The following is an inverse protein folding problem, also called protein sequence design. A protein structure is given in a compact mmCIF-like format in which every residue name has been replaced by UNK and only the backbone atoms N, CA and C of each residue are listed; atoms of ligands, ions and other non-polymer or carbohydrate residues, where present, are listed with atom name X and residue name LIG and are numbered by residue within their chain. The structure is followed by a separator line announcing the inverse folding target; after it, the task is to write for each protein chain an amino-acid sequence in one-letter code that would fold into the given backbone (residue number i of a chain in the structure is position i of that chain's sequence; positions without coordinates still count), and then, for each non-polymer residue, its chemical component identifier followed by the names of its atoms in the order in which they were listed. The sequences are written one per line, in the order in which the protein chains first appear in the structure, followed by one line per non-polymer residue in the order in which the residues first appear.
data_IF_304836006566
#
_entry.id   IF_304836006566
#
_cell.length_a   1.000
_cell.length_b   1.000
_cell.length_c   1.000
_cell.angle_alpha   90.00
_cell.angle_beta   90.00
_cell.angle_gamma   90.00
#
_symmetry.space_group_name_H-M   'P 1'
#
loop_
_entity.id
_entity.type
_entity.pdbx_description
1 polymer ?
#
# COMPACT_ATOMS: atom_id res chain seq x y z
N UNK A 1 -2.86 2.47 -20.87
CA UNK A 1 -4.05 1.20 -20.13
C UNK A 1 -2.85 0.51 -18.74
N UNK A 2 -3.11 0.35 -17.72
CA UNK A 2 -2.68 0.30 -16.54
C UNK A 2 -3.22 -1.03 -16.11
N UNK A 3 -1.55 -2.18 -15.81
CA UNK A 3 -2.43 -2.98 -14.87
C UNK A 3 -2.36 -2.64 -13.26
N UNK A 4 -3.84 -2.72 -12.74
CA UNK A 4 -3.86 -2.73 -11.05
C UNK A 4 -3.42 -4.17 -10.39
N UNK A 5 -2.39 -4.05 -9.23
CA UNK A 5 -1.97 -5.12 -8.85
C UNK A 5 -2.88 -5.71 -7.51
N UNK A 6 -3.56 -6.49 -7.63
CA UNK A 6 -4.56 -7.01 -6.18
C UNK A 6 -3.64 -7.60 -5.30
N UNK A 7 -2.70 -8.87 -5.65
CA UNK A 7 -1.84 -9.49 -4.94
C UNK A 7 -0.76 -10.18 -5.92
N UNK A 8 0.02 -11.06 -5.27
CA UNK A 8 0.80 -11.65 -5.77
C UNK A 8 0.36 -12.42 -6.74
N UNK A 9 1.23 -12.03 -7.92
CA UNK A 9 1.09 -12.64 -9.14
C UNK A 9 -0.88 -12.54 -9.99
N UNK A 10 -1.78 -11.68 -9.17
CA UNK A 10 -3.18 -11.33 -9.62
C UNK A 10 -3.06 -9.78 -9.82
N UNK A 11 -3.29 -9.91 -11.43
CA UNK A 11 -3.45 -8.57 -11.86
C UNK A 11 -4.36 -7.83 -12.57
N UNK A 12 -5.14 -7.17 -12.63
CA UNK A 12 -6.47 -7.00 -13.60
C UNK A 12 -6.36 -5.50 -14.41
N UNK A 13 -7.25 -5.80 -14.90
CA UNK A 13 -6.81 -4.41 -16.13
C UNK A 13 -8.43 -4.08 -17.01
N UNK A 14 -8.48 -2.92 -17.26
CA UNK A 14 -9.96 -2.66 -17.87
C UNK A 14 -9.99 -1.86 -19.03
N UNK A 15 -9.62 -2.37 -20.50
CA UNK A 15 -9.80 -2.36 -22.00
C UNK A 15 -10.72 -1.22 -21.81
N UNK A 16 -10.23 -0.02 -22.95
CA UNK A 16 -11.44 0.86 -23.03
C UNK A 16 -11.93 2.03 -21.96
N UNK A 17 -10.70 1.91 -20.87
CA UNK A 17 -11.37 2.84 -19.62
C UNK A 17 -9.77 3.87 -20.31
N UNK A 18 -10.21 4.91 -19.50
CA UNK A 18 -9.23 6.08 -18.78
C UNK A 18 -8.19 5.33 -17.91
N UNK A 19 -7.40 6.31 -17.84
CA UNK A 19 -6.24 6.13 -16.74
C UNK A 19 -6.76 6.59 -15.35
N UNK A 20 -7.77 7.62 -15.77
CA UNK A 20 -8.31 8.43 -14.42
C UNK A 20 -9.48 6.84 -13.53
N UNK A 21 -9.90 6.73 -14.65
CA UNK A 21 -10.45 5.32 -13.64
C UNK A 21 -10.21 4.02 -13.60
N UNK A 22 -8.90 3.99 -13.91
CA UNK A 22 -7.82 2.55 -13.44
C UNK A 22 -7.58 3.15 -12.10
N UNK A 23 -6.78 4.26 -12.20
CA UNK A 23 -6.75 5.11 -10.72
C UNK A 23 -7.55 5.41 -9.67
N UNK A 24 -9.08 5.72 -10.24
CA UNK A 24 -10.22 5.57 -8.75
C UNK A 24 -10.25 4.37 -8.61
N UNK A 25 -10.18 2.92 -9.16
CA UNK A 25 -10.17 1.88 -8.76
C UNK A 25 -9.62 1.39 -7.75
N UNK A 26 -7.94 1.98 -7.89
CA UNK A 26 -7.07 1.31 -6.73
C UNK A 26 -7.00 1.79 -6.04
N UNK A 27 -7.36 3.16 -5.82
CA UNK A 27 -7.61 3.60 -4.62
C UNK A 27 -9.04 3.11 -3.98
N UNK A 28 -10.34 2.70 -4.98
CA UNK A 28 -11.42 2.62 -3.69
C UNK A 28 -11.00 1.13 -3.45
N UNK A 29 -10.27 0.14 -4.08
CA UNK A 29 -9.97 -0.97 -3.54
C UNK A 29 -9.12 -0.78 -2.17
N UNK A 30 -7.78 -0.09 -2.34
CA UNK A 30 -7.21 0.45 -1.00
C UNK A 30 -7.36 0.64 0.05
N UNK A 31 -9.03 2.12 -0.17
CA UNK A 31 -9.85 1.93 0.82
C UNK A 31 -10.60 1.35 1.52
N UNK A 32 -11.04 -0.04 0.82
CA UNK A 32 -11.64 -1.23 1.28
C UNK A 32 -10.79 -2.09 2.30
N UNK A 33 -9.55 -2.38 2.08
CA UNK A 33 -8.97 -3.28 3.06
C UNK A 33 -8.70 -2.24 3.90
N UNK A 34 -8.59 -1.17 3.99
CA UNK A 34 -8.61 -0.33 4.84
C UNK A 34 -9.32 0.06 6.19
N UNK A 35 -10.68 -0.16 5.18
CA UNK A 35 -12.14 -0.34 6.30
C UNK A 35 -12.32 -1.71 6.88
N UNK A 36 -12.02 -2.93 6.13
CA UNK A 36 -11.71 -4.19 6.56
C UNK A 36 -11.16 -4.59 8.28
N UNK A 37 -9.91 -2.79 8.34
CA UNK A 37 -9.77 -2.93 9.46
C UNK A 37 -8.30 -3.95 9.96
N UNK A 38 -8.02 -4.28 8.41
CA UNK A 38 -6.53 -4.93 8.50
C UNK A 38 -5.37 -4.46 9.29
N UNK A 39 -4.67 -4.82 10.71
CA UNK A 39 -3.78 -4.25 11.25
C UNK A 39 -2.42 -3.78 10.11
N UNK A 40 -2.14 -4.40 9.27
CA UNK A 40 -1.08 -4.16 8.64
C UNK A 40 -1.49 -4.94 7.00
N UNK A 41 -0.91 -4.27 5.75
CA UNK A 41 -1.17 -5.18 4.90
C UNK A 41 -0.48 -4.34 3.55
N UNK A 42 0.41 -4.80 2.43
CA UNK A 42 1.08 -4.14 1.62
C UNK A 42 0.60 -4.02 0.04
N UNK A 43 0.34 -3.21 -0.55
CA UNK A 43 0.23 -3.22 -2.00
C UNK A 43 1.45 -2.21 -3.14
N UNK A 44 0.95 -2.73 -4.05
CA UNK A 44 2.20 -2.04 -5.11
C UNK A 44 0.91 -1.31 -5.76
N UNK A 45 1.34 -0.20 -5.57
CA UNK A 45 0.59 1.18 -6.21
C UNK A 45 0.87 1.99 -7.52
N UNK A 46 0.33 2.67 -8.09
CA UNK A 46 0.40 3.65 -8.74
C UNK A 46 1.72 4.81 -7.67
N UNK A 47 2.86 5.43 -8.64
CA UNK A 47 2.89 6.54 -7.98
C UNK A 47 1.93 8.02 -8.20
N UNK A 48 1.46 7.36 -9.37
CA UNK A 48 0.30 9.13 -9.37
C UNK A 48 -0.56 9.28 -8.28
N UNK A 49 -0.78 7.82 -7.35
CA UNK A 49 -1.82 7.76 -6.36
C UNK A 49 -1.36 7.99 -5.19
N UNK A 50 -0.17 7.85 -5.24
CA UNK A 50 0.86 8.30 -4.19
C UNK A 50 -0.11 8.79 -2.72
N UNK A 51 -0.17 10.54 -3.43
CA UNK A 51 -0.37 11.42 -2.83
C UNK A 51 -1.63 11.74 -1.73
N UNK A 52 -3.01 10.84 -2.59
CA UNK A 52 -4.09 10.65 -2.36
C UNK A 52 -4.45 9.75 -1.72
N UNK A 53 -3.92 8.30 -1.60
CA UNK A 53 -3.47 7.10 -0.90
C UNK A 53 -2.99 7.53 0.49
N UNK A 54 -2.43 8.49 0.46
CA UNK A 54 -1.31 8.69 1.78
C UNK A 54 -2.46 9.85 2.75
N UNK A 55 -3.54 10.55 1.86
CA UNK A 55 -4.38 11.53 2.29
C UNK A 55 -5.63 10.76 3.10
N UNK A 56 -5.86 9.62 1.92
CA UNK A 56 -7.35 8.59 2.71
C UNK A 56 -6.27 8.17 3.74
N UNK A 57 -5.34 7.02 3.93
CA UNK A 57 -4.92 6.29 4.74
C UNK A 57 -5.05 6.95 6.29
N UNK A 58 -4.27 8.53 6.10
CA UNK A 58 -4.08 9.19 7.23
C UNK A 58 -5.20 9.47 7.76
N UNK A 59 -6.68 9.40 7.30
CA UNK A 59 -8.07 9.75 7.81
C UNK A 59 -8.62 8.73 8.17
N UNK A 60 -8.30 7.57 7.67
CA UNK A 60 -8.34 5.95 8.02
C UNK A 60 -7.75 5.67 9.39
N UNK A 61 -6.43 6.57 9.74
CA UNK A 61 -5.58 5.98 10.66
C UNK A 61 -4.37 4.99 10.47
N UNK A 62 -4.03 4.89 9.15
CA UNK A 62 -3.03 4.31 8.73
C UNK A 62 -2.12 5.07 8.43
N UNK A 63 -0.72 4.63 9.07
CA UNK A 63 0.56 4.85 8.40
C UNK A 63 0.93 4.13 7.28
N UNK A 64 1.75 4.86 6.41
CA UNK A 64 2.66 4.53 5.28
C UNK A 64 3.88 4.26 5.76
N UNK A 65 4.27 2.81 4.71
CA UNK A 65 6.11 2.70 4.76
C UNK A 65 6.07 2.41 3.23
N UNK A 66 6.94 3.10 2.74
CA UNK A 66 7.12 2.88 1.58
C UNK A 66 8.97 1.44 1.50
N UNK A 67 8.51 0.65 0.70
CA UNK A 67 9.22 -0.56 0.82
C UNK A 67 10.05 -0.44 -0.33
N UNK A 68 9.74 0.02 -1.29
CA UNK A 68 10.73 0.08 -2.59
C UNK A 68 9.72 0.65 -4.09
N UNK A 69 10.38 1.01 -5.23
CA UNK A 69 9.72 1.66 -6.09
C UNK A 69 10.70 1.65 -7.52
N UNK A 70 9.41 2.04 -8.44
CA UNK A 70 10.44 2.48 -10.04
C UNK A 70 9.70 3.93 -9.71
N UNK A 71 9.68 4.49 -11.47
CA UNK A 71 9.13 5.76 -11.25
C UNK A 71 7.95 5.92 -11.46
N UNK A 72 7.11 4.90 -11.79
CA UNK A 72 5.78 4.59 -12.13
C UNK A 72 5.18 3.93 -11.22
N UNK A 73 5.87 3.13 -10.11
CA UNK A 73 5.16 1.94 -8.99
C UNK A 73 5.84 2.74 -7.94
N UNK A 74 5.48 2.13 -6.42
CA UNK A 74 6.04 2.25 -5.57
C UNK A 74 4.78 0.75 -4.48
N UNK A 75 5.90 0.08 -3.92
CA UNK A 75 5.18 -0.87 -2.42
C UNK A 75 5.28 0.83 -1.94
N UNK A 76 3.84 0.13 -0.77
CA UNK A 76 3.57 0.55 0.20
C UNK A 76 3.14 -0.35 1.22
N UNK A 77 3.61 -0.30 2.39
CA UNK A 77 2.98 -1.40 3.37
C UNK A 77 2.29 -0.11 4.68
N UNK A 78 0.74 -0.53 4.65
CA UNK A 78 -0.18 -0.06 5.53
C UNK A 78 -0.18 -0.34 6.78
N UNK A 79 0.20 0.66 7.95
CA UNK A 79 0.04 0.41 9.14
C UNK A 79 -0.98 1.02 9.87
N UNK A 80 -2.12 0.14 10.33
CA UNK A 80 -3.06 1.05 11.21
C UNK A 80 -2.66 0.89 12.10
N UNK A 81 -3.09 2.30 12.95
CA UNK A 81 -2.60 2.76 14.35
C UNK A 81 -1.34 3.22 14.82
N UNK A 82 -0.81 3.87 15.27
CA UNK A 82 0.23 4.67 16.60
C UNK A 82 1.48 3.20 16.69
N UNK A 83 1.03 2.67 16.34
CA UNK A 83 2.14 0.72 17.19
C UNK A 83 3.20 1.71 15.96
N UNK A 84 4.51 1.45 16.98
CA UNK A 84 5.65 2.16 17.06
C UNK A 84 5.49 1.00 17.16
N UNK A 85 6.05 0.34 15.82
CA UNK A 85 6.42 -0.97 15.58
C UNK A 85 7.42 -1.87 16.29
N UNK A 86 7.04 -2.65 17.50
CA UNK A 86 8.20 -2.91 18.55
C UNK A 86 9.44 -3.45 17.89
N UNK A 87 10.53 -2.63 17.94
CA UNK A 87 11.82 -3.20 17.22
C UNK A 87 11.71 -4.57 17.60
N UNK A 88 11.75 -5.57 16.77
CA UNK A 88 12.26 -6.99 16.46
C UNK A 88 13.57 -6.96 17.14
N UNK A 89 13.78 -6.83 18.41
CA UNK A 89 14.94 -7.17 18.72
C UNK A 89 15.50 -9.07 18.74
N UNK A 90 16.21 -8.94 18.18
CA UNK A 90 17.14 -10.27 17.79
C UNK A 90 17.96 -10.26 19.30
N UNK A 91 18.00 -11.35 19.87
CA UNK A 91 19.23 -11.59 20.98
C UNK A 91 20.23 -12.12 20.41
N UNK A 92 21.27 -11.19 20.27
CA UNK A 92 22.50 -11.85 19.97
C UNK A 92 23.51 -12.32 21.13
N UNK A 93 24.06 -13.47 21.26
CA UNK A 93 24.97 -13.55 22.37
C UNK A 93 26.49 -13.19 21.99
N UNK A 94 26.48 -12.22 22.65
CA UNK A 94 28.45 -11.77 22.68
C UNK A 94 29.38 -12.84 22.88
N UNK A 95 30.06 -13.63 21.97
CA UNK A 95 30.95 -14.35 22.60
C UNK A 95 32.04 -14.29 22.72
N UNK A 96 32.25 -14.04 24.33
CA UNK A 96 33.99 -13.52 24.84
C UNK A 96 34.79 -13.85 24.24
#
# INVERSE_FOLDING_TARGET
MRHIHLDDGLRLRFPGRSEDFDQGVEIGMIAVLMDQGLSEFSRWIARSNLSQVEAIAKQMGYRLEEAGGDEEWVDITFLYGTAKSKPKLKLVHSVG
#
